data_IF_385111671275
#
_entry.id   IF_385111671275
#
_cell.length_a   1.000
_cell.length_b   1.000
_cell.length_c   1.000
_cell.angle_alpha   90.00
_cell.angle_beta   90.00
_cell.angle_gamma   90.00
#
_symmetry.space_group_name_H-M   'P 1'
#
loop_
_entity.id
_entity.type
_entity.pdbx_description
1 polymer ?
#
# COMPACT_ATOMS: atom_id res chain seq x y z
N UNK A 1 -21.66 -48.67 30.57
CA UNK A 1 -20.83 -48.07 30.26
C UNK A 1 -19.12 -48.43 30.62
N UNK A 2 -18.59 -48.41 29.92
CA UNK A 2 -16.71 -49.15 30.04
C UNK A 2 -15.71 -48.18 30.21
N UNK A 3 -15.05 -48.26 31.12
CA UNK A 3 -13.72 -47.28 31.62
C UNK A 3 -13.43 -46.51 30.20
N UNK A 4 -12.59 -47.82 29.47
CA UNK A 4 -12.13 -47.30 28.20
C UNK A 4 -13.31 -46.24 27.64
N UNK A 5 -14.88 -46.24 27.68
CA UNK A 5 -15.93 -45.53 26.90
C UNK A 5 -15.82 -43.74 27.52
N UNK A 6 -15.83 -44.11 28.78
CA UNK A 6 -15.53 -42.97 30.11
C UNK A 6 -14.39 -42.21 29.30
N UNK A 7 -13.05 -42.85 29.24
CA UNK A 7 -11.97 -42.51 28.76
C UNK A 7 -11.59 -41.45 27.12
N UNK A 8 -12.75 -42.46 26.34
CA UNK A 8 -12.85 -41.83 25.13
C UNK A 8 -13.33 -40.46 25.15
N UNK A 9 -14.64 -40.50 25.99
CA UNK A 9 -15.43 -39.28 26.02
C UNK A 9 -14.90 -38.31 26.19
N UNK A 10 -13.77 -38.19 27.74
CA UNK A 10 -12.94 -36.76 28.04
C UNK A 10 -11.84 -36.93 26.97
N UNK A 11 -11.46 -37.73 26.59
CA UNK A 11 -10.35 -37.35 24.93
C UNK A 11 -11.39 -36.61 24.05
N UNK A 12 -12.72 -36.86 23.50
CA UNK A 12 -13.11 -36.25 22.11
C UNK A 12 -13.58 -34.82 22.94
N UNK A 13 -13.87 -34.63 24.32
CA UNK A 13 -13.89 -33.24 25.02
C UNK A 13 -12.74 -32.45 25.17
N UNK A 14 -11.77 -33.09 25.50
CA UNK A 14 -10.73 -32.44 25.56
C UNK A 14 -9.74 -32.00 23.84
N UNK A 15 -10.10 -32.41 23.32
CA UNK A 15 -9.96 -32.34 21.57
C UNK A 15 -10.67 -30.61 21.13
N UNK A 16 -12.30 -31.68 21.12
CA UNK A 16 -13.14 -30.66 21.04
C UNK A 16 -12.74 -28.79 21.58
N UNK A 17 -12.31 -28.87 23.01
CA UNK A 17 -11.86 -27.96 23.68
C UNK A 17 -11.03 -26.58 22.85
N UNK A 18 -9.96 -27.65 22.47
CA UNK A 18 -8.54 -27.42 21.51
C UNK A 18 -8.97 -26.88 20.51
N UNK A 19 -9.69 -27.53 19.36
CA UNK A 19 -9.80 -26.98 18.13
C UNK A 19 -11.15 -26.20 18.49
N UNK A 20 -11.80 -25.59 18.92
CA UNK A 20 -12.66 -24.63 19.35
C UNK A 20 -11.95 -23.11 19.50
N UNK A 21 -10.77 -23.15 20.79
CA UNK A 21 -9.68 -22.54 21.29
C UNK A 21 -9.02 -21.74 20.01
N UNK A 22 -8.49 -22.78 19.11
CA UNK A 22 -7.91 -22.58 18.10
C UNK A 22 -8.40 -21.88 16.93
N UNK A 23 -9.74 -22.03 16.67
CA UNK A 23 -10.97 -21.72 15.76
C UNK A 23 -11.18 -20.45 16.19
N UNK A 24 -11.38 -20.27 17.52
CA UNK A 24 -11.69 -18.74 17.66
C UNK A 24 -10.08 -17.85 17.89
N UNK A 25 -8.89 -18.46 18.72
CA UNK A 25 -7.89 -17.67 18.36
C UNK A 25 -7.87 -17.33 16.35
N UNK A 26 -8.04 -18.19 15.22
CA UNK A 26 -7.83 -17.76 13.91
C UNK A 26 -8.80 -16.65 13.53
N UNK A 27 -10.00 -16.97 13.73
CA UNK A 27 -11.10 -15.66 13.88
C UNK A 27 -10.12 -14.28 13.85
N UNK A 28 -10.21 -14.74 15.37
CA UNK A 28 -9.79 -13.33 15.96
C UNK A 28 -8.27 -12.53 14.94
N UNK A 29 -7.34 -13.76 14.74
CA UNK A 29 -6.48 -13.38 13.98
C UNK A 29 -6.86 -12.36 12.76
N UNK A 30 -7.35 -13.02 11.82
CA UNK A 30 -8.14 -12.85 10.48
C UNK A 30 -8.87 -11.67 11.04
N UNK A 31 -9.39 -11.34 11.85
CA UNK A 31 -10.65 -10.23 11.99
C UNK A 31 -9.10 -8.93 12.34
N UNK A 32 -8.13 -9.14 13.27
CA UNK A 32 -7.26 -8.53 13.32
C UNK A 32 -6.19 -7.86 11.90
N UNK A 33 -6.12 -8.91 11.00
CA UNK A 33 -5.42 -8.61 9.87
C UNK A 33 -6.23 -7.61 8.81
N UNK A 34 -7.99 -7.52 8.72
CA UNK A 34 -8.85 -7.53 8.20
C UNK A 34 -8.74 -5.83 8.73
N UNK A 35 -8.57 -5.79 9.70
CA UNK A 35 -8.62 -4.14 10.30
C UNK A 35 -7.35 -3.56 9.74
N UNK A 36 -6.13 -4.04 10.03
CA UNK A 36 -4.57 -3.85 10.17
C UNK A 36 -4.23 -3.05 8.38
N UNK A 37 -5.73 -4.13 7.50
CA UNK A 37 -5.36 -3.67 6.14
C UNK A 37 -6.01 -2.56 6.11
N UNK A 38 -7.44 -2.12 6.34
CA UNK A 38 -7.93 -0.78 6.36
C UNK A 38 -7.31 0.51 6.85
N UNK A 39 -7.18 0.50 7.55
CA UNK A 39 -5.46 1.30 8.32
C UNK A 39 -4.26 1.73 7.29
N UNK A 40 -3.95 0.50 6.61
CA UNK A 40 -3.00 0.85 5.40
C UNK A 40 -4.01 0.96 4.05
N UNK A 41 -4.74 0.91 4.11
CA UNK A 41 -5.72 1.06 2.93
C UNK A 41 -6.10 2.62 3.36
N UNK A 42 -6.21 3.32 4.26
CA UNK A 42 -6.81 4.65 4.55
C UNK A 42 -5.20 5.57 4.74
N UNK A 43 -4.14 4.94 5.38
CA UNK A 43 -2.76 5.95 5.19
C UNK A 43 -2.40 6.08 3.71
N UNK A 44 -2.59 4.89 2.48
CA UNK A 44 -2.24 5.12 1.44
C UNK A 44 -3.15 5.86 0.99
N UNK A 45 -4.12 6.24 1.27
CA UNK A 45 -5.30 7.24 0.64
C UNK A 45 -5.05 8.88 1.10
N UNK A 46 -4.47 8.95 2.32
CA UNK A 46 -4.10 10.08 2.99
C UNK A 46 -2.82 10.69 1.54
N UNK A 47 -1.69 9.31 1.37
CA UNK A 47 -0.89 9.87 0.59
C UNK A 47 -0.65 9.46 -0.85
N UNK A 48 -2.06 9.32 -0.88
CA UNK A 48 -2.63 9.22 -2.62
C UNK A 48 -3.28 10.83 -2.69
N UNK A 49 -3.58 11.47 -2.00
CA UNK A 49 -4.49 13.02 -1.55
C UNK A 49 -3.55 13.98 -1.34
N UNK A 50 -2.31 13.72 -0.98
CA UNK A 50 -1.32 14.67 -0.88
C UNK A 50 -1.05 15.67 -1.78
N UNK A 51 -0.91 16.45 -1.82
CA UNK A 51 -0.66 17.32 -2.98
C UNK A 51 1.57 17.34 -2.53
N UNK A 52 2.27 16.83 -2.13
CA UNK A 52 2.96 17.15 -1.55
C UNK A 52 3.52 15.48 -1.93
N UNK A 53 2.99 14.74 -2.66
CA UNK A 53 3.39 13.74 -3.21
C UNK A 53 4.54 13.33 -3.95
N UNK A 54 5.63 13.01 -3.87
CA UNK A 54 7.03 13.41 -4.37
C UNK A 54 6.97 12.84 -5.65
N UNK A 55 7.48 13.26 -6.91
CA UNK A 55 7.25 13.01 -8.18
C UNK A 55 8.31 13.59 -9.13
N UNK A 56 8.29 12.77 -10.31
CA UNK A 56 9.87 12.96 -11.28
C UNK A 56 9.24 13.64 -12.31
N UNK A 57 9.58 14.80 -12.95
CA UNK A 57 9.21 15.51 -14.03
C UNK A 57 10.23 15.57 -14.92
N UNK A 58 9.86 15.12 -16.36
CA UNK A 58 11.07 14.97 -16.93
C UNK A 58 12.16 16.17 -17.78
N UNK A 59 12.99 16.86 -16.85
CA UNK A 59 13.66 18.42 -17.40
C UNK A 59 14.15 18.50 -19.03
N UNK A 60 14.80 17.37 -19.50
CA UNK A 60 15.47 17.68 -21.35
C UNK A 60 14.21 18.11 -21.48
N UNK A 61 14.11 18.49 -22.69
CA UNK A 61 12.97 19.14 -24.23
C UNK A 61 13.68 17.80 -24.94
N UNK A 62 12.11 17.40 -25.28
CA UNK A 62 11.83 16.08 -26.15
C UNK A 62 10.57 16.49 -26.82
N UNK A 63 9.77 15.25 -27.02
CA UNK A 63 8.42 15.22 -27.55
C UNK A 63 7.56 16.29 -26.21
N UNK A 64 6.38 16.28 -26.31
CA UNK A 64 5.45 17.39 -25.54
C UNK A 64 5.70 16.41 -24.25
N UNK A 65 5.59 16.68 -23.16
CA UNK A 65 5.81 16.02 -21.83
C UNK A 65 3.76 15.91 -21.23
N UNK A 66 3.85 14.60 -21.41
CA UNK A 66 2.21 14.34 -21.34
C UNK A 66 1.87 13.48 -19.68
N UNK A 67 3.16 13.30 -19.23
CA UNK A 67 3.00 12.68 -17.87
C UNK A 67 4.14 12.85 -16.90
N UNK A 68 3.94 12.75 -15.69
CA UNK A 68 5.43 13.03 -14.71
C UNK A 68 5.26 11.15 -13.99
N UNK A 69 6.02 10.99 -13.14
CA UNK A 69 6.66 9.63 -12.82
C UNK A 69 6.42 9.37 -11.23
N UNK A 70 6.24 8.39 -10.27
CA UNK A 70 6.58 8.38 -8.95
C UNK A 70 7.75 8.65 -8.55
N UNK A 71 8.59 9.21 -7.68
CA UNK A 71 9.55 9.35 -7.64
C UNK A 71 9.77 8.28 -6.37
N UNK A 72 9.37 7.85 -5.67
CA UNK A 72 9.36 6.49 -4.49
C UNK A 72 9.23 5.08 -5.58
N UNK A 73 8.47 4.97 -6.42
CA UNK A 73 7.96 3.85 -7.32
C UNK A 73 8.20 4.10 -8.84
N UNK A 74 9.04 4.66 -9.36
CA UNK A 74 8.92 4.89 -10.56
C UNK A 74 9.29 3.60 -11.82
N UNK A 75 8.55 3.99 -13.05
CA UNK A 75 8.50 2.60 -13.46
C UNK A 75 9.83 2.59 -14.46
N UNK A 76 10.07 2.18 -15.10
CA UNK A 76 11.17 1.44 -15.96
C UNK A 76 11.70 2.55 -16.96
N UNK A 77 10.79 3.12 -17.64
CA UNK A 77 10.70 4.50 -18.34
C UNK A 77 11.96 5.48 -17.69
N UNK A 78 11.96 5.65 -16.43
CA UNK A 78 12.52 6.63 -15.33
C UNK A 78 14.18 5.83 -15.38
N UNK A 79 14.82 5.61 -16.84
CA UNK A 79 16.26 5.05 -16.87
C UNK A 79 17.54 5.73 -16.40
N UNK A 80 17.72 7.46 -16.50
CA UNK A 80 18.62 8.21 -15.88
C UNK A 80 17.48 9.05 -15.08
N UNK A 81 17.67 9.42 -13.93
CA UNK A 81 17.22 9.57 -12.68
C UNK A 81 17.60 11.48 -12.57
N UNK A 82 18.85 12.03 -13.21
CA UNK A 82 19.44 12.84 -13.50
C UNK A 82 18.46 13.97 -14.42
N UNK A 83 18.19 13.38 -15.40
CA UNK A 83 17.32 13.90 -15.99
C UNK A 83 15.67 13.98 -15.76
N UNK A 84 15.73 13.87 -14.36
CA UNK A 84 13.89 14.49 -13.97
C UNK A 84 14.40 15.60 -12.86
N UNK A 85 13.73 16.56 -12.41
CA UNK A 85 12.82 17.18 -11.49
C UNK A 85 12.32 16.59 -10.63
N UNK A 86 12.92 16.12 -9.29
CA UNK A 86 11.50 15.88 -7.99
C UNK A 86 10.96 17.30 -7.50
N UNK A 87 9.69 17.20 -7.42
CA UNK A 87 9.20 18.13 -7.16
C UNK A 87 7.65 17.14 -6.23
N UNK A 88 7.12 18.16 -5.77
CA UNK A 88 5.50 18.24 -5.34
C UNK A 88 4.51 17.59 -6.54
N UNK A 89 3.75 16.61 -6.08
CA UNK A 89 3.16 16.47 -7.08
C UNK A 89 1.93 17.77 -8.02
N UNK A 90 1.29 18.35 -6.77
CA UNK A 90 0.92 20.04 -7.11
C UNK A 90 1.58 20.73 -8.10
N UNK A 91 2.86 20.33 -7.72
CA UNK A 91 4.10 21.68 -8.98
C UNK A 91 3.86 20.49 -10.37
N UNK A 92 4.21 19.44 -9.82
CA UNK A 92 4.08 18.73 -11.55
C UNK A 92 2.98 18.78 -12.08
N UNK A 93 1.62 18.97 -12.05
CA UNK A 93 0.56 18.66 -12.75
C UNK A 93 0.03 20.53 -13.64
N UNK A 94 1.05 21.41 -12.91
CA UNK A 94 1.30 22.75 -13.48
C UNK A 94 2.45 22.91 -14.10
N UNK A 95 3.27 21.99 -14.01
CA UNK A 95 5.21 22.01 -14.80
C UNK A 95 4.77 22.71 -16.33
N UNK A 96 3.57 21.90 -16.95
CA UNK A 96 3.96 22.01 -18.69
C UNK A 96 3.54 23.33 -19.16
N UNK A 97 4.11 24.28 -19.91
CA UNK A 97 3.38 25.87 -20.35
C UNK A 97 2.08 25.22 -21.23
N UNK A 98 1.80 23.90 -22.12
CA UNK A 98 1.09 23.56 -22.76
C UNK A 98 -0.18 22.87 -22.86
N UNK A 99 0.08 21.92 -21.39
CA UNK A 99 -0.81 20.77 -21.32
C UNK A 99 -0.62 20.33 -19.92
N UNK A 100 -1.74 20.20 -18.73
CA UNK A 100 -2.02 19.09 -18.33
C UNK A 100 -1.06 17.96 -17.94
N UNK A 101 -0.04 18.34 -17.15
CA UNK A 101 0.78 16.57 -17.21
C UNK A 101 -0.25 15.82 -15.84
N UNK A 102 -0.09 14.32 -16.47
CA UNK A 102 -0.62 13.36 -16.11
C UNK A 102 -0.23 11.96 -15.23
N UNK A 103 -0.28 11.54 -14.55
CA UNK A 103 0.23 10.21 -13.85
C UNK A 103 0.67 9.22 -14.78
N UNK A 104 2.02 9.22 -14.63
CA UNK A 104 2.11 7.75 -15.68
C UNK A 104 1.56 6.44 -15.01
N UNK A 105 0.75 5.81 -15.76
CA UNK A 105 0.14 4.77 -15.14
C UNK A 105 1.26 3.37 -15.30
N UNK A 106 2.24 3.47 -15.60
CA UNK A 106 3.56 2.12 -15.59
C UNK A 106 3.82 2.43 -13.80
N UNK A 107 4.04 3.58 -13.40
CA UNK A 107 4.45 3.44 -12.28
C UNK A 107 3.32 2.75 -11.27
N UNK A 108 4.34 2.38 -10.31
CA UNK A 108 3.26 1.78 -8.57
C UNK A 108 2.62 3.01 -8.28
N UNK A 109 1.95 3.80 -8.13
CA UNK A 109 1.40 5.16 -7.49
C UNK A 109 1.08 4.53 -6.27
N UNK A 110 0.13 3.59 -6.52
CA UNK A 110 -0.05 2.81 -4.87
C UNK A 110 0.63 2.66 -3.77
N UNK A 111 1.73 2.09 -4.16
CA UNK A 111 2.90 1.69 -3.71
C UNK A 111 3.45 3.15 -2.80
N UNK A 112 3.85 4.40 -4.08
CA UNK A 112 4.64 5.56 -3.48
C UNK A 112 3.43 6.36 -2.90
N UNK A 113 1.87 6.19 -3.08
CA UNK A 113 1.24 6.40 -1.95
C UNK A 113 0.93 5.94 -0.43
N UNK A 114 1.27 4.86 -0.44
CA UNK A 114 1.56 3.98 0.58
C UNK A 114 2.70 4.18 1.50
N UNK A 115 3.73 4.84 1.22
CA UNK A 115 5.32 4.85 1.47
C UNK A 115 5.16 6.57 1.99
N UNK A 116 4.80 7.17 1.26
CA UNK A 116 3.98 8.71 1.52
C UNK A 116 3.46 9.21 2.73
N UNK A 117 2.34 7.99 2.52
CA UNK A 117 1.62 8.35 3.91
C UNK A 117 1.88 8.05 5.03
N UNK A 118 2.94 7.22 5.06
CA UNK A 118 3.46 6.44 5.95
C UNK A 118 4.91 7.39 6.37
N UNK A 119 5.15 8.07 5.92
CA UNK A 119 6.48 9.18 6.46
C UNK A 119 5.45 10.32 6.45
N UNK A 120 4.07 10.53 5.78
CA UNK A 120 3.91 11.73 6.74
C UNK A 120 2.99 11.67 8.55
N UNK A 121 2.59 10.65 8.33
CA UNK A 121 2.19 9.72 10.22
C UNK A 121 3.71 9.95 10.81
N UNK A 122 4.61 9.80 10.12
CA UNK A 122 6.09 9.71 11.08
C UNK A 122 6.48 10.90 11.32
N UNK A 123 6.20 12.17 10.56
CA UNK A 123 6.58 13.44 10.65
C UNK A 123 6.28 14.38 11.94
#
# INVERSE_FOLDING_TARGET
>A
MTIADEMNTLRLRRLKIMDDHHRAQEKLRRKMLDLLQQVDDEIREVGDRSPSLPCLVRGTPGPSLTVYHSADAPCGRVHDRRNFWEMPEVDAMDASPHTYLERCTACSWHHAASIHGKRLLNA
#
